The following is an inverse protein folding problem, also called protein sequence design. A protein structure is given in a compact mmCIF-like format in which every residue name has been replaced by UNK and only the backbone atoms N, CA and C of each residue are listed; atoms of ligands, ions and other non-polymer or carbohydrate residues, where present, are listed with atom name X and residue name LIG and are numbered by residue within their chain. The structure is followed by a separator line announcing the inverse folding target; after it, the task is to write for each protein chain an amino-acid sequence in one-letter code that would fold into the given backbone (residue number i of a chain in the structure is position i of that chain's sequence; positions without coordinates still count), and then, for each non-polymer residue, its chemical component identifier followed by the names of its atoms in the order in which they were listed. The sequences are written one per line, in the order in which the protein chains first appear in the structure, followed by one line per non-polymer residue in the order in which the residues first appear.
data_IF_475163486804
#
_entry.id   IF_475163486804
#
_cell.length_a   1.000
_cell.length_b   1.000
_cell.length_c   1.000
_cell.angle_alpha   90.00
_cell.angle_beta   90.00
_cell.angle_gamma   90.00
#
_symmetry.space_group_name_H-M   'P 1'
#
loop_
_entity.id
_entity.type
_entity.pdbx_description
1 polymer ?
#
# COMPACT_ATOMS: atom_id res chain seq x y z
N UNK A 1 -18.02 -9.37 -11.23
CA UNK A 1 -17.47 -8.81 -9.72
C UNK A 1 -16.46 -9.02 -9.09
N UNK A 2 -15.36 -7.98 -9.13
CA UNK A 2 -14.19 -8.31 -8.64
C UNK A 2 -14.22 -8.72 -7.29
N UNK A 3 -13.77 -9.79 -6.70
CA UNK A 3 -13.06 -10.22 -4.81
C UNK A 3 -12.32 -8.70 -4.33
N UNK A 4 -12.55 -8.24 -3.24
CA UNK A 4 -12.11 -7.47 -2.50
C UNK A 4 -10.92 -8.08 -1.90
N UNK A 5 -9.77 -6.98 -1.79
CA UNK A 5 -8.32 -6.94 -1.92
C UNK A 5 -8.28 -7.86 -0.08
N UNK A 6 -7.43 -8.09 -0.34
CA UNK A 6 -7.52 -8.49 1.40
C UNK A 6 -6.08 -8.03 1.96
N UNK A 7 -5.23 -7.12 0.75
CA UNK A 7 -4.38 -6.26 1.07
C UNK A 7 -5.17 -4.86 1.99
N UNK A 8 -4.89 -4.60 3.23
CA UNK A 8 -5.54 -3.55 3.97
C UNK A 8 -4.51 -2.09 4.12
N UNK A 9 -5.06 -1.10 4.11
CA UNK A 9 -4.04 -0.21 5.27
C UNK A 9 -4.90 0.93 5.71
N UNK A 10 -3.77 1.64 6.51
CA UNK A 10 -4.62 2.59 7.72
C UNK A 10 -4.69 3.99 6.78
N UNK A 11 -4.30 4.34 5.91
CA UNK A 11 -4.16 5.55 5.12
C UNK A 11 -5.59 5.78 4.41
N UNK A 12 -5.82 6.85 4.88
CA UNK A 12 -7.09 7.62 3.72
C UNK A 12 -6.75 8.01 3.03
N UNK A 13 -6.99 7.28 2.11
CA UNK A 13 -6.51 8.11 0.38
C UNK A 13 -6.95 9.08 -0.14
N UNK A 14 -7.95 9.51 -0.13
CA UNK A 14 -8.60 10.47 -0.18
C UNK A 14 -8.53 12.08 0.32
N UNK A 15 -7.79 11.51 1.89
CA UNK A 15 -7.42 12.92 2.50
C UNK A 15 -6.69 13.61 1.75
N UNK A 16 -6.70 15.02 2.32
CA UNK A 16 -5.57 16.13 1.80
C UNK A 16 -4.52 16.12 2.43
N UNK A 17 -2.90 16.62 1.85
CA UNK A 17 -1.72 16.86 2.75
C UNK A 17 -1.13 15.15 2.11
N UNK A 18 0.10 15.40 3.22
CA UNK A 18 0.84 14.39 2.40
C UNK A 18 1.03 13.18 3.54
N UNK A 19 0.44 12.20 3.61
CA UNK A 19 0.62 10.84 4.19
C UNK A 19 1.66 9.74 3.93
N UNK A 20 2.05 9.44 5.18
CA UNK A 20 3.14 8.17 4.76
C UNK A 20 2.30 6.89 5.13
N UNK A 21 2.59 5.42 4.78
CA UNK A 21 1.82 4.44 5.24
C UNK A 21 2.06 3.29 4.72
N UNK A 22 1.62 2.32 5.04
CA UNK A 22 1.90 0.97 4.78
C UNK A 22 0.53 0.03 4.40
N UNK A 23 1.07 -0.56 3.17
CA UNK A 23 -0.24 -1.32 3.02
C UNK A 23 0.56 -2.78 3.43
N UNK A 24 -0.57 -3.53 4.01
CA UNK A 24 -0.21 -4.76 4.52
C UNK A 24 -0.57 -5.94 3.64
N UNK A 25 0.15 -6.85 3.22
CA UNK A 25 -0.23 -8.00 2.39
C UNK A 25 -0.32 -9.21 3.28
N UNK A 26 -1.42 -9.91 3.10
CA UNK A 26 -1.66 -11.18 4.03
C UNK A 26 -0.40 -12.36 3.32
N UNK A 27 0.18 -12.40 4.28
CA UNK A 27 1.39 -13.66 4.59
C UNK A 27 1.56 -14.42 5.39
N UNK A 28 0.64 -15.24 5.63
CA UNK A 28 0.74 -16.67 6.82
C UNK A 28 1.75 -17.23 6.18
N UNK A 29 2.50 -17.87 7.29
CA UNK A 29 3.77 -19.03 7.25
C UNK A 29 3.47 -19.96 8.52
N UNK A 30 4.36 -20.89 8.49
CA UNK A 30 4.90 -21.75 9.36
C UNK A 30 5.08 -21.28 11.09
N UNK A 31 5.88 -19.65 10.67
CA UNK A 31 6.32 -19.43 11.95
C UNK A 31 5.37 -17.76 11.89
N UNK A 32 4.40 -17.37 11.22
CA UNK A 32 3.72 -16.84 12.12
C UNK A 32 2.30 -16.65 10.91
N UNK A 33 1.20 -17.00 12.01
CA UNK A 33 0.02 -17.42 11.22
C UNK A 33 -1.12 -16.29 10.58
N UNK A 34 -0.67 -14.48 10.93
CA UNK A 34 -1.31 -14.08 10.79
C UNK A 34 -0.36 -13.22 10.47
N UNK A 35 1.25 -13.65 9.96
CA UNK A 35 1.80 -12.67 8.93
C UNK A 35 1.16 -11.85 7.94
N UNK A 36 2.40 -10.73 7.75
CA UNK A 36 2.13 -9.90 6.37
C UNK A 36 3.46 -9.35 6.52
N UNK A 37 3.03 -8.83 4.94
CA UNK A 37 4.44 -8.26 4.12
C UNK A 37 3.82 -6.85 4.59
N UNK A 38 4.84 -5.37 5.16
CA UNK A 38 4.57 -4.69 4.78
C UNK A 38 4.62 -3.96 3.83
N UNK A 39 4.66 -3.20 3.50
CA UNK A 39 4.46 -2.61 1.80
C UNK A 39 4.67 -1.03 1.91
N UNK A 40 5.91 0.00 2.10
CA UNK A 40 5.56 1.05 1.90
C UNK A 40 5.10 1.77 1.42
N UNK A 41 4.32 2.79 1.52
CA UNK A 41 3.14 3.95 0.49
C UNK A 41 3.64 4.94 0.94
N UNK A 42 3.06 6.29 0.09
CA UNK A 42 3.04 7.79 0.38
C UNK A 42 1.83 7.93 -0.44
N UNK A 43 0.84 8.64 -0.02
CA UNK A 43 0.10 9.29 -0.64
C UNK A 43 0.32 11.17 -0.42
N UNK A 44 -0.21 11.90 -1.56
CA UNK A 44 0.01 13.58 -1.63
C UNK A 44 -1.21 14.23 -2.07
N UNK A 45 -2.17 14.69 -1.71
CA UNK A 45 -3.34 15.50 -2.29
C UNK A 45 -3.06 16.65 -1.97
N UNK A 46 -3.29 17.19 -3.37
CA UNK A 46 -3.13 19.16 -2.06
C UNK A 46 -4.51 19.80 -3.67
N UNK A 47 -5.46 19.35 -3.29
CA UNK A 47 -6.87 19.78 -4.74
C UNK A 47 -7.00 19.35 -5.57
N UNK A 48 -7.60 19.27 -6.29
CA UNK A 48 -8.04 18.71 -7.56
C UNK A 48 -7.84 18.88 -8.51
N UNK A 49 -7.46 17.11 -8.96
CA UNK A 49 -6.30 17.07 -10.59
C UNK A 49 -6.28 15.95 -10.89
N UNK A 50 -5.23 15.55 -11.46
CA UNK A 50 -4.92 13.71 -11.94
C UNK A 50 -4.43 13.43 -11.38
N UNK A 51 -4.60 11.75 -10.82
CA UNK A 51 -3.46 11.25 -9.43
C UNK A 51 -2.61 10.30 -10.90
N UNK A 52 -1.44 10.59 -10.11
CA UNK A 52 0.22 9.76 -10.44
C UNK A 52 0.33 8.81 -9.62
N UNK A 53 0.42 7.39 -9.92
CA UNK A 53 0.59 6.46 -9.26
C UNK A 53 2.11 6.10 -10.00
N UNK A 54 3.17 6.16 -9.23
CA UNK A 54 4.55 5.77 -8.73
C UNK A 54 4.45 4.22 -8.34
N UNK A 55 5.25 3.49 -8.79
CA UNK A 55 5.76 2.19 -8.25
C UNK A 55 7.71 1.76 -8.32
N UNK A 56 7.78 1.07 -7.50
CA UNK A 56 9.27 1.04 -7.72
C UNK A 56 9.82 -0.81 -6.41
N UNK A 57 10.54 -1.19 -6.95
CA UNK A 57 11.06 -2.37 -6.39
C UNK A 57 10.23 -3.55 -6.90
N UNK A 58 9.49 -3.71 -8.07
CA UNK A 58 8.61 -4.75 -8.58
C UNK A 58 9.40 -6.08 -8.88
N UNK A 59 10.96 -6.04 -9.01
CA UNK A 59 12.02 -6.73 -9.44
C UNK A 59 12.53 -6.81 -7.95
N UNK A 60 12.94 -7.87 -6.99
CA UNK A 60 13.66 -8.00 -5.28
C UNK A 60 15.18 -7.19 -5.71
N UNK A 61 15.43 -7.44 -6.92
CA UNK A 61 17.17 -6.80 -7.14
C UNK A 61 17.35 -5.48 -7.51
N UNK A 62 16.27 -5.18 -7.86
CA UNK A 62 16.11 -3.68 -8.38
C UNK A 62 16.32 -2.96 -6.80
N UNK A 63 17.55 -1.64 -6.98
CA UNK A 63 17.28 -0.54 -6.41
C UNK A 63 16.51 0.80 -6.37
#
# INVERSE_FOLDING_TARGET
MSEKSRIGTDLDLDAEGKHLGRLFVPNPSNTSAWGAIVVPIASIKNGDGPTVLLTGGAHGESV
#
